data_IF_230528808050
#
_entry.id   IF_230528808050
#
_cell.length_a   1.000
_cell.length_b   1.000
_cell.length_c   1.000
_cell.angle_alpha   90.00
_cell.angle_beta   90.00
_cell.angle_gamma   90.00
#
_symmetry.space_group_name_H-M   'P 1'
#
loop_
_entity.id
_entity.type
_entity.pdbx_description
1 polymer ?
#
# COMPACT_ATOMS: atom_id res chain seq x y z
N UNK A 1 6.54 19.86 15.73
CA UNK A 1 5.54 18.42 15.76
C UNK A 1 6.35 17.78 16.20
N UNK A 2 6.01 17.48 17.91
CA UNK A 2 6.83 16.65 18.58
C UNK A 2 6.31 15.13 18.13
N UNK A 3 7.02 13.64 18.70
CA UNK A 3 6.45 12.24 18.27
C UNK A 3 5.00 12.35 18.56
N UNK A 4 4.54 12.53 19.96
CA UNK A 4 3.09 13.06 20.18
C UNK A 4 1.84 13.50 18.93
N UNK A 5 3.01 14.59 18.62
CA UNK A 5 1.82 15.20 17.25
C UNK A 5 1.78 14.25 16.08
N UNK A 6 2.70 13.19 15.74
CA UNK A 6 2.67 12.19 14.83
C UNK A 6 1.34 10.98 15.11
N UNK A 7 1.85 10.45 16.35
CA UNK A 7 1.02 9.39 16.88
C UNK A 7 -0.44 9.63 16.28
N UNK A 8 -1.14 10.85 16.86
CA UNK A 8 -2.56 10.70 16.95
C UNK A 8 -2.86 10.49 15.70
N UNK A 9 -2.36 11.31 14.48
CA UNK A 9 -2.82 10.96 13.34
C UNK A 9 -2.84 9.79 12.47
N UNK A 10 -1.87 8.73 12.96
CA UNK A 10 -1.56 7.54 12.72
C UNK A 10 -2.59 6.63 13.67
N UNK A 11 -3.24 6.60 14.95
CA UNK A 11 -4.01 5.92 15.60
C UNK A 11 -5.41 6.26 15.18
N UNK A 12 -5.23 7.76 14.80
CA UNK A 12 -6.58 8.19 14.01
C UNK A 12 -6.79 7.20 12.78
N UNK A 13 -6.22 7.24 11.99
CA UNK A 13 -5.55 6.62 10.60
C UNK A 13 -6.13 5.08 10.91
N UNK A 14 -5.72 4.32 11.40
CA UNK A 14 -5.66 3.09 11.89
C UNK A 14 -7.07 3.03 12.02
N UNK A 15 -7.71 3.76 12.82
CA UNK A 15 -8.94 3.09 13.67
C UNK A 15 -10.21 3.53 12.33
N UNK A 16 -9.96 4.46 11.67
CA UNK A 16 -10.17 4.68 10.18
C UNK A 16 -10.60 3.80 9.34
N UNK A 17 -9.23 3.14 9.12
CA UNK A 17 -9.16 1.67 8.15
C UNK A 17 -9.61 0.45 8.94
N UNK A 18 -9.56 0.38 10.14
CA UNK A 18 -10.16 -0.43 10.90
C UNK A 18 -11.84 -0.50 10.65
N UNK A 19 -12.14 0.37 10.85
CA UNK A 19 -13.37 0.99 10.97
C UNK A 19 -14.38 0.66 9.79
N UNK A 20 -13.89 1.38 8.89
CA UNK A 20 -14.21 1.60 7.33
C UNK A 20 -13.84 0.57 6.04
N UNK A 21 -12.59 0.02 6.40
CA UNK A 21 -11.61 -0.77 5.44
C UNK A 21 -11.55 -0.03 4.08
N UNK A 22 -11.70 -0.55 2.65
CA UNK A 22 -11.39 -0.08 1.45
C UNK A 22 -12.68 0.01 1.05
N UNK A 23 -13.67 1.56 1.43
CA UNK A 23 -14.86 2.23 1.36
C UNK A 23 -14.87 2.01 0.50
N UNK A 24 -15.66 1.01 -0.75
CA UNK A 24 -16.16 0.05 -1.80
C UNK A 24 -16.45 1.28 -2.88
N UNK A 25 -17.68 2.25 -2.39
CA UNK A 25 -17.63 3.14 -2.98
C UNK A 25 -17.15 4.40 -3.83
N UNK A 26 -15.85 4.38 -3.05
CA UNK A 26 -14.53 5.44 -3.42
C UNK A 26 -13.52 5.00 -4.13
N UNK A 27 -13.04 3.88 -3.79
CA UNK A 27 -12.50 3.52 -4.69
C UNK A 27 -13.11 2.61 -6.14
N UNK A 28 -14.26 2.60 -6.22
CA UNK A 28 -14.75 2.19 -7.45
C UNK A 28 -15.00 3.20 -8.30
N UNK A 29 -14.36 4.38 -8.28
CA UNK A 29 -14.26 5.80 -9.01
C UNK A 29 -13.02 5.99 -8.98
N UNK A 30 -12.17 5.97 -7.95
CA UNK A 30 -10.70 6.75 -8.00
C UNK A 30 -9.77 5.28 -7.32
N UNK A 31 -9.26 4.79 -8.29
CA UNK A 31 -7.75 3.80 -8.34
C UNK A 31 -7.30 3.94 -6.97
N UNK A 32 -7.31 2.90 -6.09
CA UNK A 32 -6.72 3.16 -4.69
C UNK A 32 -5.04 3.19 -4.62
N UNK A 33 -4.71 4.35 -3.78
CA UNK A 33 -3.21 4.57 -3.81
C UNK A 33 -2.02 2.97 -4.50
N UNK A 34 -2.42 1.79 -3.80
CA UNK A 34 -1.67 0.85 -3.49
C UNK A 34 -1.78 0.48 -4.86
N UNK A 35 -3.23 0.25 -5.98
CA UNK A 35 -3.03 0.01 -7.32
C UNK A 35 -1.83 0.83 -7.95
N UNK A 36 -1.47 2.21 -7.86
CA UNK A 36 -0.98 3.06 -8.61
C UNK A 36 0.72 2.59 -8.43
N UNK A 37 0.65 2.41 -7.12
CA UNK A 37 2.18 1.55 -6.40
C UNK A 37 2.20 0.33 -7.14
N UNK A 38 1.47 -0.65 -7.25
CA UNK A 38 1.68 -1.80 -8.16
C UNK A 38 1.61 -1.80 -9.80
N UNK A 39 1.15 -0.64 -10.22
CA UNK A 39 1.32 0.03 -11.54
C UNK A 39 2.52 0.51 -11.95
N UNK A 40 3.14 0.95 -10.77
CA UNK A 40 4.14 1.54 -11.14
C UNK A 40 5.87 0.50 -11.45
N UNK A 41 5.28 -0.43 -10.21
CA UNK A 41 6.49 -2.10 -10.14
C UNK A 41 6.06 -2.35 -11.49
N UNK A 42 5.11 -2.74 -12.26
CA UNK A 42 4.55 -3.46 -12.69
C UNK A 42 5.20 -3.27 -14.28
N UNK A 43 5.49 -1.68 -14.32
CA UNK A 43 5.91 -0.82 -15.60
C UNK A 43 7.44 -1.08 -15.25
N UNK A 44 8.07 -1.09 -13.93
CA UNK A 44 9.23 -1.12 -14.02
C UNK A 44 9.58 -2.69 -14.05
N UNK A 45 9.40 -4.09 -13.41
CA UNK A 45 9.23 -5.11 -13.33
C UNK A 45 9.38 -5.29 -15.22
N UNK A 46 8.47 -4.91 -15.90
CA UNK A 46 8.43 -4.94 -17.39
C UNK A 46 9.59 -4.69 -18.13
N UNK A 47 10.28 -3.36 -18.05
CA UNK A 47 11.09 -2.70 -18.26
C UNK A 47 12.42 -3.24 -18.13
N UNK A 48 12.69 -3.43 -16.70
CA UNK A 48 14.06 -4.10 -16.48
C UNK A 48 14.48 -4.86 -15.86
N UNK A 49 13.34 -6.22 -15.80
CA UNK A 49 13.88 -7.67 -15.50
C UNK A 49 13.55 -8.32 -16.97
N UNK A 50 14.34 -8.27 -17.89
CA UNK A 50 14.45 -9.01 -18.71
C UNK A 50 15.57 -10.26 -18.49
N UNK A 51 14.77 -11.26 -18.96
CA UNK A 51 15.50 -13.19 -19.10
C UNK A 51 16.88 -12.84 -19.95
N UNK A 52 16.71 -12.23 -20.65
CA UNK A 52 17.76 -11.92 -21.59
C UNK A 52 18.95 -11.11 -20.90
N UNK A 53 18.82 -10.99 -19.65
CA UNK A 53 20.26 -10.37 -18.92
C UNK A 53 20.90 -11.58 -17.98
N UNK A 54 21.89 -11.16 -17.48
CA UNK A 54 22.44 -12.08 -16.27
C UNK A 54 21.64 -11.81 -15.24
N UNK A 55 21.75 -13.06 -14.43
CA UNK A 55 21.35 -12.70 -12.73
C UNK A 55 21.81 -11.62 -11.83
N UNK A 56 22.63 -10.80 -12.31
CA UNK A 56 23.37 -9.93 -11.57
C UNK A 56 22.83 -8.47 -12.06
N UNK A 57 23.14 -8.47 -13.12
CA UNK A 57 22.17 -7.18 -14.14
C UNK A 57 20.87 -7.15 -13.88
N UNK A 58 20.18 -8.42 -13.59
CA UNK A 58 18.61 -7.93 -13.38
C UNK A 58 18.32 -7.65 -11.81
N UNK A 59 19.49 -7.90 -10.63
CA UNK A 59 19.39 -7.85 -9.42
C UNK A 59 19.57 -6.44 -8.85
N UNK A 60 20.55 -5.79 -9.89
CA UNK A 60 21.31 -4.30 -9.97
C UNK A 60 20.30 -3.59 -10.07
N UNK A 61 19.17 -3.85 -11.04
CA UNK A 61 18.02 -2.85 -11.68
C UNK A 61 16.73 -3.54 -10.42
N UNK A 62 16.78 -4.28 -10.34
CA UNK A 62 15.63 -4.42 -8.76
C UNK A 62 16.42 -3.40 -8.05
N UNK A 63 17.49 -3.54 -7.23
CA UNK A 63 17.90 -2.18 -6.44
C UNK A 63 17.36 -0.83 -6.70
N UNK A 64 18.01 -0.89 -8.19
CA UNK A 64 17.33 0.35 -8.52
C UNK A 64 15.97 0.71 -8.34
N UNK A 65 15.01 -0.10 -8.71
CA UNK A 65 13.72 -0.02 -8.50
C UNK A 65 12.95 0.42 -7.56
N UNK A 66 13.80 -0.56 -6.25
CA UNK A 66 13.18 -0.25 -5.07
C UNK A 66 13.89 1.10 -4.81
N UNK A 67 15.05 1.34 -4.79
CA UNK A 67 15.57 2.64 -4.03
C UNK A 67 14.46 4.04 -4.88
N UNK A 68 14.22 3.91 -5.93
CA UNK A 68 13.31 4.72 -6.79
C UNK A 68 11.83 4.65 -6.21
N UNK A 69 11.21 3.46 -5.97
CA UNK A 69 9.70 3.63 -5.36
C UNK A 69 10.28 4.24 -3.85
N UNK A 70 10.93 3.53 -3.40
CA UNK A 70 10.88 4.18 -1.56
C UNK A 70 11.16 5.22 -1.59
N UNK A 71 12.26 5.85 -2.09
CA UNK A 71 12.40 7.33 -2.69
C UNK A 71 11.43 8.25 -2.79
N UNK A 72 10.50 7.42 -3.80
CA UNK A 72 9.28 8.34 -4.29
C UNK A 72 8.60 9.02 -3.12
N UNK A 73 8.23 7.53 -2.23
CA UNK A 73 7.08 7.04 -1.27
C UNK A 73 7.59 8.13 -0.06
N UNK A 74 9.01 7.84 0.28
CA UNK A 74 9.09 8.88 1.40
C UNK A 74 9.05 10.34 0.96
N UNK A 75 9.41 10.65 -0.46
CA UNK A 75 9.27 12.24 -0.67
C UNK A 75 7.83 12.60 -0.38
N UNK A 76 6.78 11.65 -1.49
CA UNK A 76 5.18 11.90 -1.19
C UNK A 76 4.71 12.18 -0.47
N UNK A 77 5.78 10.91 1.02
CA UNK A 77 5.49 11.55 2.57
C UNK A 77 5.52 12.84 3.28
N UNK A 78 6.47 13.13 3.18
CA UNK A 78 7.42 14.15 3.82
C UNK A 78 6.94 15.32 3.07
N UNK A 79 6.43 15.23 1.90
CA UNK A 79 5.62 16.56 1.39
C UNK A 79 4.14 16.85 1.11
N UNK A 80 3.45 15.58 2.17
CA UNK A 80 1.92 15.61 2.39
C UNK A 80 2.40 15.97 4.22
N UNK A 81 3.22 15.38 4.83
CA UNK A 81 3.58 16.06 6.49
C UNK A 81 4.21 18.02 5.86
N UNK A 82 4.77 18.26 5.25
CA UNK A 82 5.15 19.66 5.55
C UNK A 82 3.90 20.38 4.78
N UNK A 83 3.42 20.13 4.02
CA UNK A 83 2.30 20.78 3.09
C UNK A 83 0.71 20.98 4.75
N UNK A 84 0.65 20.01 5.26
CA UNK A 84 -0.45 19.79 6.76
C UNK A 84 -0.02 20.49 7.59
N UNK A 85 1.71 20.36 7.41
CA UNK A 85 1.81 21.01 9.41
C UNK A 85 1.31 22.61 9.08
N UNK A 86 1.02 23.37 7.90
CA UNK A 86 0.64 24.71 7.97
C UNK A 86 -0.31 24.82 8.04
N UNK A 87 -1.54 23.84 8.11
CA UNK A 87 -2.92 23.69 8.50
C UNK A 87 -3.57 23.53 9.63
N UNK A 88 -5.01 23.96 10.39
CA UNK A 88 -5.20 23.37 11.15
C UNK A 88 -5.88 21.86 11.17
N UNK A 89 -6.10 21.85 10.34
CA UNK A 89 -6.90 20.54 9.37
C UNK A 89 -5.78 18.99 8.56
N UNK A 90 -4.49 19.96 9.59
CA UNK A 90 -3.55 18.82 8.52
C UNK A 90 -3.94 17.51 9.30
N UNK A 91 -3.72 17.64 10.54
CA UNK A 91 -3.71 16.06 11.02
C UNK A 91 -5.24 15.20 10.99
N UNK A 92 -6.14 15.63 10.59
CA UNK A 92 -7.32 15.58 9.94
C UNK A 92 -7.14 14.71 8.50
N UNK A 93 -6.53 15.33 7.39
CA UNK A 93 -5.99 14.96 6.19
C UNK A 93 -5.24 14.06 6.64
N UNK A 94 -4.14 14.18 7.05
CA UNK A 94 -2.97 12.84 7.22
C UNK A 94 -3.65 11.23 7.91
N UNK A 95 -4.70 11.63 8.81
CA UNK A 95 -5.21 10.69 9.48
C UNK A 95 -6.19 9.95 8.34
N UNK A 96 -6.71 10.81 7.49
CA UNK A 96 -7.60 10.41 6.11
C UNK A 96 -6.73 9.69 5.32
N UNK A 97 -5.39 9.88 4.96
CA UNK A 97 -4.82 9.67 4.26
C UNK A 97 -4.01 8.17 4.42
N UNK A 98 -3.62 8.35 5.58
CA UNK A 98 -3.35 7.06 6.53
C UNK A 98 -3.95 6.06 7.00
N UNK A 99 -5.31 6.39 6.82
CA UNK A 99 -6.65 5.27 7.17
C UNK A 99 -7.11 4.85 5.38
N UNK A 100 -6.88 5.28 4.35
CA UNK A 100 -6.21 4.68 3.13
C UNK A 100 -5.39 3.93 2.83
N UNK A 101 -4.19 4.32 3.22
CA UNK A 101 -2.73 4.08 2.25
C UNK A 101 -2.37 2.65 3.36
N UNK A 102 -2.78 2.48 4.35
CA UNK A 102 -2.35 1.22 5.43
C UNK A 102 -3.30 0.28 4.89
N UNK A 103 -4.60 0.31 4.22
CA UNK A 103 -5.54 -0.83 4.24
C UNK A 103 -5.21 -2.07 4.94
N UNK A 104 -5.59 -1.87 6.43
CA UNK A 104 -4.71 -3.38 7.20
C UNK A 104 -6.31 -3.96 7.51
N UNK A 105 -7.45 -3.45 7.04
CA UNK A 105 -8.60 -4.27 7.17
C UNK A 105 -8.81 -5.32 5.92
N UNK A 106 -8.45 -4.73 5.03
CA UNK A 106 -8.83 -5.09 3.57
C UNK A 106 -7.97 -6.38 3.26
N UNK A 107 -6.70 -6.11 3.43
CA UNK A 107 -5.16 -7.39 3.52
C UNK A 107 -5.85 -8.27 4.85
N UNK A 108 -6.33 -7.83 5.75
CA UNK A 108 -6.50 -9.13 6.66
C UNK A 108 -7.67 -9.95 6.41
N UNK A 109 -8.68 -9.51 5.74
CA UNK A 109 -9.68 -10.39 4.83
C UNK A 109 -9.29 -11.09 4.22
N UNK A 110 -8.86 -10.54 3.30
CA UNK A 110 -7.83 -11.75 1.71
C UNK A 110 -7.19 -12.35 2.55
N UNK A 111 -6.52 -12.44 3.50
CA UNK A 111 -5.59 -13.52 4.48
C UNK A 111 -6.53 -14.46 4.77
N UNK A 112 -7.81 -14.08 5.47
CA UNK A 112 -8.57 -14.45 6.32
C UNK A 112 -8.80 -15.21 5.11
N UNK A 113 -9.57 -15.05 3.74
CA UNK A 113 -10.22 -16.12 3.04
C UNK A 113 -9.64 -17.02 2.06
N UNK A 114 -8.21 -16.72 2.10
CA UNK A 114 -7.37 -18.08 1.66
C UNK A 114 -7.44 -18.91 2.65
N UNK A 115 -6.89 -18.56 3.97
CA UNK A 115 -6.98 -19.64 5.03
C UNK A 115 -8.34 -20.33 5.14
N UNK A 116 -9.32 -19.57 5.22
CA UNK A 116 -10.67 -20.18 5.08
C UNK A 116 -10.75 -21.13 3.91
N UNK A 117 -10.01 -20.64 2.85
CA UNK A 117 -10.43 -21.56 1.25
C UNK A 117 -9.67 -22.70 1.77
N UNK A 118 -8.16 -22.88 2.19
CA UNK A 118 -7.48 -23.89 2.45
C UNK A 118 -7.85 -25.23 3.26
N UNK A 119 -8.87 -24.23 4.43
CA UNK A 119 -9.09 -25.22 5.43
C UNK A 119 -10.21 -26.41 5.10
N UNK A 120 -11.02 -25.71 4.21
CA UNK A 120 -12.22 -25.87 3.42
C UNK A 120 -12.55 -27.22 2.23
N UNK A 121 -11.56 -26.23 1.56
CA UNK A 121 -10.92 -27.09 -0.14
C UNK A 121 -9.70 -27.35 -0.13
N UNK A 122 -9.13 -27.30 1.05
CA UNK A 122 -7.87 -27.96 0.52
C UNK A 122 -6.83 -26.92 -0.35
N UNK A 123 -5.80 -27.26 -1.26
CA UNK A 123 -4.31 -26.80 -1.86
C UNK A 123 -5.04 -25.60 -2.98
N UNK A 124 -5.64 -26.74 -3.58
CA UNK A 124 -6.83 -26.24 -4.75
C UNK A 124 -7.37 -24.77 -4.96
N UNK A 125 -8.65 -25.17 -4.03
CA UNK A 125 -9.51 -23.99 -3.54
C UNK A 125 -8.39 -22.38 -2.60
N UNK A 126 -7.21 -23.11 -1.63
CA UNK A 126 -6.45 -21.67 -1.56
C UNK A 126 -5.42 -21.40 -2.46
N UNK A 127 -5.06 -21.62 -3.68
CA UNK A 127 -4.40 -21.44 -4.30
C UNK A 127 -5.37 -20.49 -5.77
N UNK A 128 -6.67 -20.65 -5.44
CA UNK A 128 -7.99 -20.04 -6.56
C UNK A 128 -8.11 -18.74 -5.53
N UNK A 129 -8.20 -19.27 -3.93
CA UNK A 129 -8.55 -17.72 -3.28
C UNK A 129 -7.60 -16.55 -3.37
N UNK A 130 -5.93 -17.01 -3.23
CA UNK A 130 -5.12 -16.14 -3.66
C UNK A 130 -4.77 -15.55 -5.00
N UNK A 131 -5.71 -16.11 -6.17
CA UNK A 131 -5.43 -15.33 -7.27
C UNK A 131 -6.65 -14.17 -7.74
N UNK A 132 -7.66 -14.13 -6.60
CA UNK A 132 -8.50 -13.01 -6.96
C UNK A 132 -7.98 -11.54 -6.69
#
# INVERSE_FOLDING_TARGET
MTFTDRLLPLIGGLAIDALFGDMPGVFRQIPHPVVLAGRAIALFDRKLNRESRSEAARRDRGIVTIVLLVSAAAGFGLAIEWLCRGYPLGALVEAALIGVLLAQRSLYEHVAAVGVALDVGGLPAGRAAVSR
#
